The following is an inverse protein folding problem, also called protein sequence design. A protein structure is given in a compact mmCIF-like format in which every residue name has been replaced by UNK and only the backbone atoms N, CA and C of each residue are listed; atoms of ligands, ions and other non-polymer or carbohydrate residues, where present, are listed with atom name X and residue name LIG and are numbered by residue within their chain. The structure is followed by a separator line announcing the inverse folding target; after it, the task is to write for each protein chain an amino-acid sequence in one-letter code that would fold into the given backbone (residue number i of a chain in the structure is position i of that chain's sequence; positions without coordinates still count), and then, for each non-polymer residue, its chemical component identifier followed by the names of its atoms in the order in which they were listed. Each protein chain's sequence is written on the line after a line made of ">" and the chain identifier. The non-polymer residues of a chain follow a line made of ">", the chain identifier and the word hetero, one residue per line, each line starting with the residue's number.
data_IF_653551771899
#
_entry.id   IF_653551771899
#
_cell.length_a   1.000
_cell.length_b   1.000
_cell.length_c   1.000
_cell.angle_alpha   90.00
_cell.angle_beta   90.00
_cell.angle_gamma   90.00
#
_symmetry.space_group_name_H-M   'P 1'
#
loop_
_entity.id
_entity.type
_entity.pdbx_description
1 polymer ?
#
# COMPACT_ATOMS: atom_id res chain seq x y z
N UNK A 1 -40.39 -24.39 -2.95
CA UNK A 1 -39.24 -24.98 -3.16
C UNK A 1 -38.19 -23.71 -3.30
N UNK A 2 -37.61 -23.35 -2.15
CA UNK A 2 -37.22 -22.22 -1.32
C UNK A 2 -35.91 -22.21 -2.71
N UNK A 3 -35.73 -21.32 -3.44
CA UNK A 3 -34.19 -20.72 -4.09
C UNK A 3 -33.13 -19.98 -2.55
N UNK A 4 -32.28 -20.79 -2.10
CA UNK A 4 -31.40 -19.87 -0.79
C UNK A 4 -30.24 -19.55 -1.77
N UNK A 5 -30.08 -18.49 -2.22
CA UNK A 5 -28.60 -17.65 -2.81
C UNK A 5 -28.61 -16.27 -3.68
N UNK A 6 -29.42 -15.54 -2.80
CA UNK A 6 -28.55 -14.49 -2.85
C UNK A 6 -27.25 -14.31 -2.62
N UNK A 7 -26.25 -14.67 -2.90
CA UNK A 7 -25.05 -14.48 -2.41
C UNK A 7 -24.60 -12.57 -2.14
N UNK A 8 -24.87 -12.33 -1.20
CA UNK A 8 -24.33 -11.05 -0.60
C UNK A 8 -23.00 -11.02 -0.94
N UNK A 9 -22.44 -10.55 -2.21
CA UNK A 9 -21.31 -10.36 -2.78
C UNK A 9 -20.95 -9.22 -2.21
N UNK A 10 -20.41 -9.18 -0.94
CA UNK A 10 -19.99 -8.05 -0.59
C UNK A 10 -19.00 -7.46 -1.40
N UNK A 11 -18.80 -5.98 -1.19
CA UNK A 11 -18.17 -5.14 -2.65
C UNK A 11 -17.02 -5.65 -2.70
N UNK A 12 -16.30 -6.33 -2.93
CA UNK A 12 -14.77 -6.68 -2.81
C UNK A 12 -13.86 -5.19 -3.28
N UNK A 13 -13.36 -4.47 -2.39
CA UNK A 13 -12.56 -3.34 -2.63
C UNK A 13 -11.17 -4.05 -3.08
N UNK A 14 -10.32 -3.31 -3.42
CA UNK A 14 -8.83 -3.59 -3.89
C UNK A 14 -7.85 -2.34 -3.51
N UNK A 15 -6.17 -2.94 -3.44
CA UNK A 15 -5.48 -1.84 -3.10
C UNK A 15 -4.81 -1.40 -4.63
N UNK A 16 -5.54 -0.25 -4.83
CA UNK A 16 -4.23 0.32 -5.70
C UNK A 16 -3.15 1.51 -5.62
N UNK A 17 -2.33 1.48 -6.44
CA UNK A 17 -1.02 2.52 -6.24
C UNK A 17 -1.16 3.40 -7.36
N UNK A 18 -1.52 4.53 -7.32
CA UNK A 18 -1.12 5.51 -8.54
C UNK A 18 0.42 5.91 -8.60
N UNK A 19 1.19 5.12 -9.01
CA UNK A 19 2.82 5.74 -8.97
C UNK A 19 3.35 7.36 -9.26
N UNK A 20 3.62 8.08 -9.17
CA UNK A 20 4.41 9.13 -9.35
C UNK A 20 5.52 9.02 -9.33
N UNK A 21 6.85 9.18 -10.37
CA UNK A 21 8.63 9.16 -10.13
C UNK A 21 8.89 10.86 -10.18
N UNK A 22 9.98 11.21 -8.94
CA UNK A 22 10.39 12.44 -8.96
C UNK A 22 11.39 12.56 -9.98
N UNK A 23 11.85 11.79 -11.02
CA UNK A 23 12.78 11.70 -12.40
C UNK A 23 12.84 10.88 -13.18
N UNK A 24 13.76 10.83 -14.11
CA UNK A 24 13.83 9.40 -15.04
C UNK A 24 14.64 8.57 -14.44
N UNK A 25 15.22 8.83 -13.43
CA UNK A 25 15.88 7.98 -12.95
C UNK A 25 15.68 7.67 -11.36
N UNK A 26 14.69 6.82 -11.25
CA UNK A 26 14.23 6.23 -9.19
C UNK A 26 15.83 5.36 -9.33
N UNK A 27 15.52 5.53 -7.93
CA UNK A 27 16.88 4.01 -7.57
C UNK A 27 16.48 2.56 -8.34
N UNK A 28 17.72 1.82 -8.60
CA UNK A 28 17.30 0.67 -9.19
C UNK A 28 16.76 -0.53 -8.03
N UNK A 29 15.82 -0.73 -9.09
CA UNK A 29 14.89 -1.45 -8.76
C UNK A 29 13.55 -1.39 -8.16
N UNK A 30 13.40 0.05 -8.32
CA UNK A 30 12.14 0.43 -7.64
C UNK A 30 11.03 -0.04 -8.38
N UNK A 31 11.10 0.31 -9.67
CA UNK A 31 9.92 0.63 -10.69
C UNK A 31 9.59 -0.78 -10.75
N UNK A 32 10.70 -2.19 -10.86
CA UNK A 32 10.42 -3.76 -10.85
C UNK A 32 9.83 -4.20 -9.31
N UNK A 33 10.12 -3.53 -8.73
CA UNK A 33 9.94 -3.61 -7.15
C UNK A 33 7.94 -3.07 -6.97
N UNK A 34 7.53 -2.04 -7.48
CA UNK A 34 6.25 -1.15 -7.27
C UNK A 34 5.46 -1.92 -8.69
N UNK A 35 6.25 -2.42 -9.38
CA UNK A 35 5.38 -3.52 -10.34
C UNK A 35 4.99 -4.71 -10.24
N UNK A 36 6.01 -5.11 -9.27
CA UNK A 36 5.96 -7.03 -8.40
C UNK A 36 5.08 -7.11 -7.61
N UNK A 37 4.97 -5.41 -6.56
CA UNK A 37 3.89 -5.68 -5.76
C UNK A 37 2.36 -4.99 -6.51
N UNK A 38 2.46 -4.14 -7.03
CA UNK A 38 0.92 -3.99 -8.09
C UNK A 38 0.79 -5.35 -8.38
N UNK A 39 1.16 -6.05 -8.78
CA UNK A 39 0.62 -7.20 -9.78
C UNK A 39 0.53 -8.22 -8.42
N UNK A 40 0.75 -8.23 -7.06
CA UNK A 40 0.37 -9.46 -6.49
C UNK A 40 -0.69 -9.22 -5.88
N UNK A 41 -0.92 -7.52 -5.04
CA UNK A 41 -1.72 -6.79 -4.64
C UNK A 41 -3.24 -6.88 -5.93
N UNK A 42 -3.23 -7.19 -7.38
CA UNK A 42 -4.38 -7.36 -7.90
C UNK A 42 -5.25 -8.60 -7.30
N UNK A 43 -4.55 -9.64 -6.90
CA UNK A 43 -5.42 -10.74 -6.37
C UNK A 43 -5.57 -10.75 -5.23
N UNK A 44 -5.49 -9.81 -4.54
CA UNK A 44 -5.79 -9.56 -2.83
C UNK A 44 -7.07 -9.01 -3.07
N UNK A 45 -8.45 -9.70 -2.43
CA UNK A 45 -9.69 -8.76 -1.77
C UNK A 45 -9.53 -7.93 -0.45
N UNK A 46 -9.81 -7.18 -0.64
CA UNK A 46 -9.60 -6.24 1.06
C UNK A 46 -11.32 -5.71 1.07
N UNK A 47 -11.82 -5.79 2.00
CA UNK A 47 -13.41 -5.37 2.33
C UNK A 47 -13.26 -3.73 2.10
N UNK A 48 -12.50 -3.14 1.74
CA UNK A 48 -12.60 -1.25 1.81
C UNK A 48 -11.62 -0.78 0.46
N UNK A 49 -12.12 -0.24 -0.45
CA UNK A 49 -11.32 -0.11 -1.62
C UNK A 49 -10.18 1.08 -0.92
N UNK A 50 -8.54 0.77 -1.28
CA UNK A 50 -7.90 1.29 -1.26
C UNK A 50 -6.78 2.27 -2.08
N UNK A 51 -7.16 3.31 -2.53
CA UNK A 51 -6.54 4.16 -3.45
C UNK A 51 -5.80 5.04 -2.97
N UNK A 52 -4.47 4.50 -2.86
CA UNK A 52 -3.35 5.54 -2.64
C UNK A 52 -2.13 5.61 -3.99
N UNK A 53 -1.60 7.16 -3.66
CA UNK A 53 -0.84 7.61 -4.92
C UNK A 53 0.66 7.39 -4.00
N UNK A 54 1.32 6.85 -4.59
CA UNK A 54 2.96 6.51 -4.06
C UNK A 54 3.64 7.67 -5.19
N UNK A 55 4.13 8.26 -4.37
CA UNK A 55 5.05 9.64 -4.93
C UNK A 55 6.63 9.48 -4.12
N UNK A 56 7.19 8.55 -5.39
CA UNK A 56 8.76 8.58 -4.85
C UNK A 56 9.65 9.84 -5.98
N UNK A 57 10.16 10.26 -4.63
CA UNK A 57 10.86 11.48 -4.73
C UNK A 57 12.68 10.81 -5.68
N UNK A 58 12.53 11.87 -6.39
CA UNK A 58 13.63 11.70 -7.60
C UNK A 58 14.97 13.20 -7.44
N UNK A 59 15.17 13.07 -8.58
CA UNK A 59 16.12 14.22 -8.86
C UNK A 59 16.09 15.25 -9.39
N UNK A 60 15.03 15.09 -9.98
CA UNK A 60 13.54 16.37 -10.73
C UNK A 60 12.69 16.97 -9.43
N UNK A 61 11.95 16.38 -8.67
CA UNK A 61 11.26 16.68 -7.69
C UNK A 61 11.74 15.81 -6.28
N UNK A 62 12.38 16.10 -5.68
CA UNK A 62 12.72 15.91 -4.24
C UNK A 62 11.78 15.46 -3.03
N UNK A 63 10.78 14.76 -2.57
CA UNK A 63 10.30 14.79 -1.32
C UNK A 63 10.65 15.58 0.13
N UNK A 64 10.01 16.70 0.39
CA UNK A 64 10.71 16.62 1.46
C UNK A 64 10.24 15.80 2.89
N UNK A 65 10.82 15.82 3.81
CA UNK A 65 10.37 15.40 5.61
C UNK A 65 10.77 13.55 4.63
N UNK A 66 9.88 12.88 6.02
CA UNK A 66 10.23 11.67 6.38
C UNK A 66 9.63 10.53 5.49
N UNK A 67 9.63 9.94 5.33
CA UNK A 67 9.07 8.91 4.16
C UNK A 67 7.84 8.42 5.02
N UNK A 68 6.32 8.26 4.47
CA UNK A 68 5.71 7.48 5.19
C UNK A 68 3.91 8.19 4.95
N UNK A 69 3.02 7.50 4.96
CA UNK A 69 1.30 8.32 4.72
C UNK A 69 1.23 9.58 5.21
N UNK A 70 0.94 10.26 3.81
CA UNK A 70 0.33 11.58 4.09
C UNK A 70 -1.21 11.83 3.80
N UNK A 71 -1.75 12.70 4.02
CA UNK A 71 -3.39 13.33 4.31
C UNK A 71 -4.45 12.03 4.20
N UNK A 72 -4.17 11.10 4.54
CA UNK A 72 -5.17 10.19 4.95
C UNK A 72 -6.62 10.49 5.22
N UNK A 73 -7.42 9.87 3.89
CA UNK A 73 -8.76 9.66 4.46
C UNK A 73 -10.00 9.10 4.05
N UNK A 74 -10.43 8.16 4.86
CA UNK A 74 -11.59 7.28 5.08
C UNK A 74 -13.01 8.04 4.93
N UNK A 75 -13.83 7.02 3.50
CA UNK A 75 -14.98 7.26 2.90
C UNK A 75 -16.27 6.01 3.22
N UNK A 76 -16.87 6.07 4.33
CA UNK A 76 -17.43 4.99 4.86
C UNK A 76 -18.74 4.28 4.01
N UNK A 77 -19.23 5.64 3.22
CA UNK A 77 -20.44 5.73 2.29
C UNK A 77 -19.93 4.95 1.42
N UNK A 78 -19.01 5.05 0.68
CA UNK A 78 -18.00 4.36 -0.28
C UNK A 78 -17.71 3.07 -0.53
N UNK A 79 -17.00 2.79 0.97
CA UNK A 79 -16.14 1.82 1.46
C UNK A 79 -14.77 2.24 0.71
N UNK A 80 -14.20 3.44 1.31
CA UNK A 80 -13.04 3.68 -0.16
C UNK A 80 -12.12 4.08 1.09
N UNK A 81 -10.77 3.96 0.96
CA UNK A 81 -9.76 4.72 1.78
C UNK A 81 -8.96 5.35 0.79
N UNK A 82 -8.14 6.55 1.21
CA UNK A 82 -7.79 7.46 0.01
C UNK A 82 -6.06 7.88 1.04
N UNK A 83 -5.49 7.97 0.21
CA UNK A 83 -3.57 9.00 0.75
C UNK A 83 -2.49 8.38 -0.32
N UNK A 84 -1.57 9.78 0.46
CA UNK A 84 -0.64 9.45 -0.61
C UNK A 84 0.71 9.00 0.62
N UNK A 85 1.14 8.14 -0.31
CA UNK A 85 2.65 7.69 0.48
C UNK A 85 3.62 7.84 -0.21
N UNK A 86 4.71 8.84 0.77
CA UNK A 86 5.40 9.40 0.28
C UNK A 86 6.93 8.69 0.24
N UNK A 87 7.94 8.71 -0.39
CA UNK A 87 9.02 7.91 -0.14
C UNK A 87 10.28 9.23 -0.61
N UNK A 88 11.19 9.65 0.43
CA UNK A 88 12.07 10.92 0.37
C UNK A 88 13.40 10.29 -0.07
N UNK A 89 14.03 10.80 -0.93
CA UNK A 89 14.95 10.56 -1.77
C UNK A 89 16.48 10.70 0.03
N UNK A 90 15.77 11.21 0.76
CA UNK A 90 17.39 11.20 2.18
C UNK A 90 17.24 9.91 2.69
N UNK A 91 15.87 9.40 3.02
CA UNK A 91 15.64 8.37 4.05
C UNK A 91 15.91 7.21 2.72
N UNK A 92 16.05 6.94 1.80
CA UNK A 92 16.30 5.38 1.05
C UNK A 92 18.04 5.81 0.53
N UNK A 93 18.52 7.02 0.54
CA UNK A 93 19.59 7.08 0.35
C UNK A 93 20.72 6.85 1.39
N UNK A 94 19.65 6.79 3.01
CA UNK A 94 20.27 6.64 4.54
C UNK A 94 19.92 4.95 4.89
N UNK A 95 19.35 4.48 3.82
CA UNK A 95 19.14 3.07 4.22
C UNK A 95 20.05 2.26 3.57
N UNK A 96 20.44 1.20 4.04
CA UNK A 96 21.06 -0.07 3.80
C UNK A 96 20.43 -1.07 3.06
N UNK A 97 19.45 -0.88 2.91
CA UNK A 97 18.62 -1.98 1.85
C UNK A 97 17.53 -0.94 1.40
N UNK A 98 17.39 -0.33 0.26
CA UNK A 98 16.57 0.76 -0.22
C UNK A 98 15.34 -0.06 -0.49
N UNK A 99 15.41 -1.05 -0.91
CA UNK A 99 14.32 -2.19 -1.57
C UNK A 99 13.44 -2.67 -0.40
N UNK A 100 13.94 -3.11 0.59
CA UNK A 100 13.18 -3.61 1.55
C UNK A 100 12.62 -2.25 2.61
N UNK A 101 13.61 -1.17 2.58
CA UNK A 101 12.78 0.26 3.14
C UNK A 101 11.79 0.53 2.21
N UNK A 102 11.75 0.67 1.03
CA UNK A 102 10.26 0.82 0.42
C UNK A 102 9.10 -0.11 0.80
N UNK A 103 9.47 -1.43 0.89
CA UNK A 103 8.42 -2.38 1.39
C UNK A 103 8.02 -2.00 2.05
N UNK A 104 8.77 -2.26 3.30
CA UNK A 104 8.73 -1.92 4.83
C UNK A 104 7.50 -0.78 4.72
N UNK A 105 7.83 0.67 4.30
CA UNK A 105 7.60 1.96 4.37
C UNK A 105 6.42 1.94 3.45
N UNK A 106 5.73 0.82 2.50
CA UNK A 106 4.66 1.06 1.68
C UNK A 106 3.47 0.03 3.05
N UNK A 107 4.06 -0.94 3.32
CA UNK A 107 3.42 -1.97 4.49
C UNK A 107 3.07 -1.16 5.96
N UNK A 108 4.21 -0.47 6.18
CA UNK A 108 3.51 0.53 7.18
C UNK A 108 2.60 1.37 7.04
N UNK A 109 3.29 2.53 6.17
CA UNK A 109 1.48 3.19 5.56
C UNK A 109 0.35 2.76 5.20
N UNK A 110 0.00 1.37 4.24
CA UNK A 110 -1.04 0.97 4.72
C UNK A 110 -2.10 0.09 5.78
N UNK A 111 -0.58 -0.07 6.48
CA UNK A 111 -1.13 -0.74 8.36
C UNK A 111 -1.61 0.68 8.71
N UNK A 112 -1.04 1.84 8.66
CA UNK A 112 -1.66 2.74 9.27
C UNK A 112 -3.33 3.83 8.85
N UNK A 113 -3.25 3.15 7.66
CA UNK A 113 -4.51 3.32 6.75
C UNK A 113 -5.83 2.71 6.80
N UNK A 114 -5.61 1.26 7.03
CA UNK A 114 -6.22 0.16 7.65
C UNK A 114 -6.75 0.54 9.26
N UNK A 115 -5.71 0.91 9.95
CA UNK A 115 -6.00 1.24 11.23
C UNK A 115 -7.07 2.47 11.54
N UNK A 116 -6.72 3.68 10.76
CA UNK A 116 -7.95 4.47 10.07
C UNK A 116 -9.45 4.46 9.64
N UNK A 117 -9.36 3.30 9.05
CA UNK A 117 -10.53 2.58 8.75
C UNK A 117 -11.15 1.89 9.70
N UNK A 118 -10.24 1.32 10.67
CA UNK A 118 -11.04 0.48 12.12
C UNK A 118 -11.47 1.71 13.12
N UNK A 119 -10.91 2.91 13.15
CA UNK A 119 -11.17 3.80 14.14
C UNK A 119 -12.61 4.34 13.76
N UNK A 120 -13.19 3.94 12.41
CA UNK A 120 -14.10 4.93 12.10
C UNK A 120 -15.51 4.00 11.69
N UNK A 121 -14.81 2.81 11.39
CA UNK A 121 -15.70 0.97 10.94
C UNK A 121 -15.45 0.42 11.94
N UNK A 122 -16.66 -0.05 12.96
CA UNK A 122 -16.38 -0.86 13.88
C UNK A 122 -16.07 -2.40 13.73
N UNK A 123 -17.04 -2.80 12.50
CA UNK A 123 -17.18 -3.76 11.72
C UNK A 123 -15.65 -4.38 11.02
N UNK A 124 -14.94 -3.12 10.95
CA UNK A 124 -13.59 -3.84 10.05
C UNK A 124 -12.48 -4.38 10.84
N UNK A 125 -12.42 -5.55 10.13
CA UNK A 125 -11.17 -6.16 10.75
C UNK A 125 -9.77 -5.95 10.52
N UNK A 126 -9.20 -5.15 11.22
CA UNK A 126 -7.73 -4.19 10.61
C UNK A 126 -7.12 -5.52 10.60
N UNK A 127 -6.88 -6.69 11.50
CA UNK A 127 -5.47 -7.88 11.43
C UNK A 127 -6.17 -8.57 10.38
N UNK A 128 -7.28 -8.89 9.97
CA UNK A 128 -7.52 -9.90 8.57
C UNK A 128 -7.31 -9.29 7.63
N UNK A 129 -7.45 -7.76 7.45
CA UNK A 129 -6.98 -7.02 6.22
C UNK A 129 -5.20 -7.04 6.28
N UNK A 130 -5.26 -6.59 7.33
CA UNK A 130 -3.64 -6.94 7.43
C UNK A 130 -2.82 -8.08 6.86
N UNK A 131 -3.41 -9.08 7.23
CA UNK A 131 -2.06 -10.15 7.12
C UNK A 131 -2.26 -10.78 5.54
N UNK A 132 -3.58 -10.15 4.68
CA UNK A 132 -3.58 -10.66 3.30
C UNK A 132 -2.67 -9.82 2.51
N UNK A 133 -1.76 -8.15 3.71
CA UNK A 133 -0.70 -7.91 2.40
C UNK A 133 0.83 -8.01 2.74
N UNK A 134 1.12 -8.67 4.47
CA UNK A 134 2.14 -9.30 5.07
C UNK A 134 3.26 -9.78 4.23
N UNK A 135 2.70 -10.31 2.95
CA UNK A 135 4.01 -10.69 2.09
C UNK A 135 4.76 -9.73 1.42
N UNK A 136 4.28 -8.29 1.76
CA UNK A 136 4.98 -7.25 0.87
C UNK A 136 6.17 -7.21 1.92
N UNK A 137 6.34 -7.64 3.26
CA UNK A 137 7.84 -7.64 4.24
C UNK A 137 8.26 -9.47 4.61
N UNK A 138 7.52 -10.20 4.05
CA UNK A 138 8.39 -11.64 4.25
C UNK A 138 9.18 -12.17 2.89
N UNK A 139 9.26 -11.67 1.76
CA UNK A 139 10.13 -11.33 0.92
C UNK A 139 11.45 -11.07 1.04
N UNK A 140 12.09 -10.81 2.48
CA UNK A 140 13.52 -10.41 2.41
C UNK A 140 14.00 -11.24 3.06
N UNK A 141 13.04 -13.00 2.86
CA UNK A 141 13.92 -14.25 3.60
C UNK A 141 14.03 -15.10 2.44
N UNK A 142 14.38 -14.90 1.02
CA UNK A 142 15.06 -15.62 0.27
C UNK A 142 16.96 -15.48 0.33
N UNK A 143 17.44 -16.13 0.59
CA UNK A 143 18.77 -16.16 0.29
C UNK A 143 18.85 -16.76 -1.21
N UNK A 144 19.42 -16.29 -1.82
CA UNK A 144 19.91 -16.42 -2.94
C UNK A 144 19.79 -17.96 -3.31
N UNK A 145 19.63 -19.06 -4.12
CA UNK A 145 19.96 -20.41 -4.70
C UNK A 145 20.78 -20.39 -5.41
#
# INVERSE_FOLDING_TARGET
>A
MTDPSGGDSMPTGRLTFRTVWGGPSPQAGFIEEVTRMKQHLRTVEFSYHLDLFLMVGGEITPVPGPSGLRTPRVFLSRRTATGEIRISNDDVSAAAAPIAFLRQTIHRAVADLMSRVAARDPAFDADAEQAKFAFLIDEAATPDA
#
